data_IF_173618275258
#
_entry.id   IF_173618275258
#
_cell.length_a   1.000
_cell.length_b   1.000
_cell.length_c   1.000
_cell.angle_alpha   90.00
_cell.angle_beta   90.00
_cell.angle_gamma   90.00
#
_symmetry.space_group_name_H-M   'P 1'
#
loop_
_entity.id
_entity.type
_entity.pdbx_description
1 polymer ?
#
# COMPACT_ATOMS: atom_id res chain seq x y z
N UNK A 1 36.48 -20.07 24.96
CA UNK A 1 35.51 -19.98 23.69
C UNK A 1 33.97 -19.59 24.20
N UNK A 2 33.85 -21.04 24.41
CA UNK A 2 32.12 -20.98 25.26
C UNK A 2 31.59 -20.13 26.14
N UNK A 3 32.21 -20.06 27.33
CA UNK A 3 31.98 -19.28 28.34
C UNK A 3 32.39 -17.60 27.69
N UNK A 4 32.86 -17.00 26.79
CA UNK A 4 33.39 -15.65 25.96
C UNK A 4 32.27 -15.38 24.86
N UNK A 5 31.76 -16.46 24.59
CA UNK A 5 30.63 -16.30 23.77
C UNK A 5 29.12 -16.13 24.48
N UNK A 6 29.54 -17.06 25.58
CA UNK A 6 28.25 -16.52 26.33
C UNK A 6 27.96 -15.16 27.06
N UNK A 7 29.07 -14.83 27.33
CA UNK A 7 29.24 -13.38 28.15
C UNK A 7 29.00 -12.49 27.03
N UNK A 8 29.62 -12.21 25.95
CA UNK A 8 28.79 -11.22 24.57
C UNK A 8 27.65 -11.49 24.60
N UNK A 9 27.08 -12.81 24.66
CA UNK A 9 25.71 -13.10 24.31
C UNK A 9 24.83 -12.42 25.48
N UNK A 10 25.09 -12.55 26.50
CA UNK A 10 23.97 -12.25 27.67
C UNK A 10 24.49 -10.35 27.47
N UNK A 11 25.65 -9.97 27.65
CA UNK A 11 26.12 -8.15 27.49
C UNK A 11 24.94 -8.06 26.37
N UNK A 12 24.83 -8.42 25.24
CA UNK A 12 23.98 -8.11 24.02
C UNK A 12 22.34 -8.10 24.29
N UNK A 13 22.02 -9.10 24.97
CA UNK A 13 21.04 -9.08 25.08
C UNK A 13 20.45 -8.18 26.33
N UNK A 14 21.12 -8.09 27.14
CA UNK A 14 20.83 -6.72 28.41
C UNK A 14 21.09 -5.39 27.72
N UNK A 15 21.62 -5.02 26.55
CA UNK A 15 21.83 -3.92 25.62
C UNK A 15 20.51 -3.91 24.92
N UNK A 16 20.26 -5.08 24.28
CA UNK A 16 18.87 -4.81 23.53
C UNK A 16 17.82 -4.55 24.19
N UNK A 17 17.69 -5.24 25.34
CA UNK A 17 16.35 -5.52 26.16
C UNK A 17 16.28 -3.56 26.85
N UNK A 18 17.57 -3.39 27.37
CA UNK A 18 17.46 -1.89 28.11
C UNK A 18 16.91 -0.65 26.67
N UNK A 19 17.55 -0.93 25.20
CA UNK A 19 17.18 -0.23 23.93
C UNK A 19 15.83 -0.02 23.62
N UNK A 20 15.31 -1.28 23.53
CA UNK A 20 13.88 -1.31 23.66
C UNK A 20 12.84 -0.36 24.75
N UNK A 21 12.98 -0.64 26.29
CA UNK A 21 12.58 -0.05 27.13
C UNK A 21 12.75 1.27 27.01
N UNK A 22 14.17 2.28 26.56
CA UNK A 22 14.41 3.44 26.57
C UNK A 22 13.74 4.01 25.04
N UNK A 23 13.76 3.36 23.70
CA UNK A 23 12.28 3.56 22.62
C UNK A 23 10.92 3.81 23.20
N UNK A 24 10.88 2.36 24.15
CA UNK A 24 9.13 2.69 24.75
C UNK A 24 8.65 4.32 25.45
N UNK A 25 10.27 4.10 26.16
CA UNK A 25 9.69 5.63 27.54
C UNK A 25 10.09 7.21 26.83
N UNK A 26 10.82 6.89 25.81
CA UNK A 26 11.24 8.17 24.85
C UNK A 26 10.99 8.34 23.70
N UNK A 27 10.71 7.63 23.17
CA UNK A 27 10.81 7.90 21.68
C UNK A 27 9.22 7.78 21.27
N UNK A 28 8.40 9.02 21.12
CA UNK A 28 6.94 9.03 20.96
C UNK A 28 7.09 9.28 19.31
N UNK A 29 7.84 9.38 18.64
CA UNK A 29 8.05 9.94 17.40
C UNK A 29 8.42 8.54 16.58
N UNK A 30 9.34 7.53 16.64
CA UNK A 30 8.66 6.00 16.41
C UNK A 30 8.10 5.24 17.14
N UNK A 31 6.71 5.70 16.18
CA UNK A 31 5.59 4.41 16.09
C UNK A 31 5.39 3.23 16.03
N UNK A 32 6.74 2.62 17.07
CA UNK A 32 6.51 1.56 16.79
C UNK A 32 5.54 0.51 16.29
N UNK A 33 5.17 -0.68 16.83
CA UNK A 33 4.03 -1.51 16.52
C UNK A 33 2.84 -0.44 16.02
N UNK A 34 2.42 0.06 16.27
CA UNK A 34 1.86 1.20 15.20
C UNK A 34 2.12 1.27 13.83
N UNK A 35 2.80 2.31 13.92
CA UNK A 35 3.54 1.94 12.24
C UNK A 35 3.07 0.63 11.55
N UNK A 36 3.89 -0.46 12.33
CA UNK A 36 3.48 -1.60 11.48
C UNK A 36 2.51 -2.20 11.34
N UNK A 37 1.05 -1.69 12.07
CA UNK A 37 -0.19 -1.75 12.14
C UNK A 37 -0.62 -0.64 10.99
N UNK A 38 -0.26 0.56 11.05
CA UNK A 38 -0.80 1.29 9.92
C UNK A 38 -0.19 1.04 8.48
N UNK A 39 1.26 0.15 8.44
CA UNK A 39 1.70 -0.09 7.34
C UNK A 39 1.24 -1.50 6.74
N UNK A 40 0.36 -2.60 7.15
CA UNK A 40 -0.10 -4.05 7.07
C UNK A 40 -1.68 -3.40 6.53
N UNK A 41 -1.72 -2.34 7.08
CA UNK A 41 -3.34 -2.22 6.86
C UNK A 41 -3.35 -1.31 5.80
N UNK A 42 -2.46 -0.31 5.17
CA UNK A 42 -2.34 0.16 4.07
C UNK A 42 -1.27 -0.84 3.31
N UNK A 43 -1.78 -1.82 2.91
CA UNK A 43 -1.62 -2.88 2.09
C UNK A 43 -1.15 -2.00 0.75
N UNK A 44 -0.04 -2.76 -0.16
CA UNK A 44 0.23 -2.16 -1.34
C UNK A 44 -0.79 -2.34 -2.58
N UNK A 45 -1.50 -1.36 -2.99
CA UNK A 45 -2.23 -1.74 -3.82
C UNK A 45 -1.49 -1.74 -5.12
N UNK A 46 -2.23 -2.87 -5.78
CA UNK A 46 -1.66 -3.58 -6.95
C UNK A 46 -2.30 -2.68 -8.35
N UNK A 47 -1.29 -2.97 -9.02
CA UNK A 47 -0.92 -2.01 -10.35
C UNK A 47 -2.61 -1.92 -11.13
N UNK A 48 -3.27 -2.94 -10.73
CA UNK A 48 -4.98 -2.98 -11.13
C UNK A 48 -5.57 -2.37 -10.79
N UNK A 49 -5.72 -2.36 -9.07
CA UNK A 49 -6.01 -1.57 -8.21
C UNK A 49 -6.01 0.11 -8.20
N UNK A 50 -4.88 0.45 -8.52
CA UNK A 50 -4.48 1.63 -8.75
C UNK A 50 -5.32 2.33 -10.26
N UNK A 51 -5.35 1.30 -11.35
CA UNK A 51 -5.48 1.73 -12.56
C UNK A 51 -7.26 1.75 -12.34
N UNK A 52 -7.86 0.88 -11.87
CA UNK A 52 -9.66 1.20 -11.63
C UNK A 52 -9.85 2.05 -10.99
N UNK A 53 -9.16 2.33 -9.74
CA UNK A 53 -9.49 3.74 -8.99
C UNK A 53 -9.31 4.91 -10.15
N UNK A 54 -8.33 5.31 -10.71
CA UNK A 54 -8.05 5.99 -11.88
C UNK A 54 -8.99 6.37 -12.43
N UNK A 55 -9.59 4.93 -12.99
CA UNK A 55 -11.06 5.48 -14.37
C UNK A 55 -11.83 5.81 -13.78
N UNK A 56 -12.55 4.81 -12.09
CA UNK A 56 -13.62 5.79 -11.42
C UNK A 56 -13.23 7.20 -11.05
N UNK A 57 -12.38 7.71 -10.96
CA UNK A 57 -12.24 9.02 -10.65
C UNK A 57 -12.33 9.79 -11.86
N UNK A 58 -11.87 9.50 -13.06
CA UNK A 58 -11.86 9.75 -14.26
C UNK A 58 -13.42 9.88 -14.59
N UNK A 59 -14.40 9.10 -14.63
CA UNK A 59 -15.97 8.79 -14.92
C UNK A 59 -16.59 9.84 -13.99
N UNK A 60 -16.19 9.67 -12.54
CA UNK A 60 -16.99 10.65 -11.83
C UNK A 60 -16.15 12.52 -12.37
N UNK A 61 -15.23 12.77 -12.47
CA UNK A 61 -14.70 13.99 -13.31
C UNK A 61 -16.05 14.12 -14.53
N UNK A 62 -15.67 13.21 -15.03
CA UNK A 62 -17.12 13.64 -16.30
C UNK A 62 -18.12 13.65 -16.00
N UNK A 63 -18.97 13.25 -15.16
CA UNK A 63 -19.81 13.29 -14.39
C UNK A 63 -19.88 14.69 -13.88
N UNK A 64 -19.25 15.23 -13.29
CA UNK A 64 -19.58 16.47 -12.32
C UNK A 64 -18.92 17.38 -13.21
N UNK A 65 -18.23 17.46 -14.67
CA UNK A 65 -17.74 18.82 -15.44
C UNK A 65 -18.67 18.83 -16.97
N UNK A 66 -18.81 17.78 -17.27
CA UNK A 66 -19.14 17.14 -19.26
C UNK A 66 -20.54 17.16 -19.23
N UNK A 67 -21.59 17.37 -18.39
CA UNK A 67 -22.61 16.76 -18.25
C UNK A 67 -23.38 15.94 -19.37
N UNK A 68 -22.69 14.83 -18.96
CA UNK A 68 -22.80 13.41 -19.68
C UNK A 68 -23.98 12.42 -19.50
N UNK A 69 -24.44 11.80 -20.14
CA UNK A 69 -25.25 11.10 -19.86
C UNK A 69 -24.35 9.46 -19.30
N UNK A 70 -24.67 8.70 -18.37
CA UNK A 70 -24.07 7.85 -17.68
C UNK A 70 -23.45 6.94 -19.14
N UNK A 71 -24.78 6.51 -19.87
CA UNK A 71 -24.31 5.49 -21.10
C UNK A 71 -23.62 5.94 -22.44
N UNK A 72 -23.06 7.13 -22.59
CA UNK A 72 -21.92 8.06 -23.47
C UNK A 72 -20.62 7.62 -22.14
N UNK A 73 -21.01 7.70 -21.17
CA UNK A 73 -19.42 7.77 -20.34
C UNK A 73 -19.04 6.29 -20.24
N UNK A 74 -19.70 4.96 -20.32
CA UNK A 74 -19.63 4.00 -20.35
C UNK A 74 -19.70 3.44 -21.71
N UNK A 75 -19.83 3.79 -22.66
CA UNK A 75 -19.20 3.71 -23.82
C UNK A 75 -17.74 4.20 -24.07
N UNK A 76 -17.86 5.50 -23.66
CA UNK A 76 -16.18 5.89 -23.91
C UNK A 76 -15.21 5.16 -23.30
N UNK A 77 -15.18 4.41 -21.70
CA UNK A 77 -14.66 3.89 -21.09
C UNK A 77 -14.59 2.46 -21.43
N UNK A 78 -15.50 2.03 -22.72
CA UNK A 78 -15.45 0.77 -22.83
C UNK A 78 -14.45 0.83 -24.63
N UNK A 79 -14.86 1.82 -25.07
CA UNK A 79 -13.77 2.40 -26.16
C UNK A 79 -12.52 2.27 -25.56
N UNK A 80 -12.39 3.14 -24.60
CA UNK A 80 -11.09 3.11 -24.17
C UNK A 80 -10.30 1.97 -23.74
N UNK A 81 -10.77 0.80 -22.94
CA UNK A 81 -10.20 -0.42 -22.97
C UNK A 81 -9.95 -1.04 -24.08
N UNK A 82 -10.85 -1.08 -24.75
CA UNK A 82 -10.60 -2.12 -26.17
C UNK A 82 -9.41 -1.29 -26.81
N UNK A 83 -9.17 -0.02 -26.95
CA UNK A 83 -7.57 0.66 -27.21
C UNK A 83 -6.10 0.08 -26.64
N UNK A 84 -6.41 -0.24 -25.31
CA UNK A 84 -5.14 -0.31 -24.59
C UNK A 84 -4.50 -2.05 -25.36
N UNK A 85 -3.77 -2.01 -25.38
CA UNK A 85 -2.52 -3.89 -25.45
C UNK A 85 -3.64 -5.08 -25.27
N UNK A 86 -3.48 -6.17 -25.73
CA UNK A 86 -4.39 -7.35 -25.30
C UNK A 86 -3.88 -7.84 -23.99
N UNK A 87 -2.46 -7.40 -23.38
CA UNK A 87 -1.69 -8.34 -22.13
C UNK A 87 -2.72 -7.27 -21.17
N UNK A 88 -2.75 -6.35 -21.32
CA UNK A 88 -4.16 -4.99 -19.96
C UNK A 88 -5.27 -4.98 -20.05
N UNK A 89 -5.95 -5.46 -21.16
CA UNK A 89 -7.35 -5.40 -21.49
C UNK A 89 -7.33 -7.32 -20.86
N UNK A 90 -6.47 -8.16 -21.04
CA UNK A 90 -6.88 -9.62 -20.49
C UNK A 90 -6.42 -9.43 -18.72
N UNK A 91 -6.02 -8.88 -18.40
CA UNK A 91 -5.55 -8.19 -16.84
C UNK A 91 -7.34 -7.48 -16.19
N UNK A 92 -7.43 -6.28 -17.36
CA UNK A 92 -8.73 -5.36 -16.65
C UNK A 92 -9.64 -6.08 -16.96
N UNK A 93 -9.87 -7.37 -17.80
CA UNK A 93 -11.39 -7.77 -17.69
C UNK A 93 -11.62 -8.81 -16.32
N UNK A 94 -10.45 -9.88 -16.51
CA UNK A 94 -10.48 -10.61 -15.66
C UNK A 94 -10.54 -10.20 -13.77
N UNK A 95 -10.61 -9.04 -13.53
CA UNK A 95 -10.65 -8.65 -12.40
C UNK A 95 -12.12 -7.71 -12.18
#
# INVERSE_FOLDING_TARGET
>A
FDAMTAHTAVVFTRYMMLSIENRESNDNRSLGELFLYFSDEMSDITWMQAFQMLLQMFRKLLEEHCDLVDEKIDELADTFISTLPSLLQSQLVAA
#
